data_IF_627066881598
#
_entry.id   IF_627066881598
#
_cell.length_a   1.000
_cell.length_b   1.000
_cell.length_c   1.000
_cell.angle_alpha   90.00
_cell.angle_beta   90.00
_cell.angle_gamma   90.00
#
_symmetry.space_group_name_H-M   'P 1'
#
loop_
_entity.id
_entity.type
_entity.pdbx_description
1 polymer ?
#
# COMPACT_ATOMS: atom_id res chain seq x y z
N UNK A 1 11.53 15.49 22.87
CA UNK A 1 12.25 16.76 23.71
C UNK A 1 13.20 17.50 22.83
N UNK A 2 14.07 16.38 22.26
CA UNK A 2 15.69 16.75 21.81
C UNK A 2 15.48 17.94 20.51
N UNK A 3 14.38 17.68 19.80
CA UNK A 3 14.28 18.83 19.08
C UNK A 3 13.18 19.74 19.32
N UNK A 4 12.98 20.24 21.04
CA UNK A 4 11.84 21.15 21.20
C UNK A 4 12.37 22.54 21.12
N UNK A 5 13.26 23.05 20.81
CA UNK A 5 14.32 24.57 20.48
C UNK A 5 14.52 24.84 19.47
N UNK A 6 14.32 24.05 18.58
CA UNK A 6 15.26 24.06 16.99
C UNK A 6 13.80 24.68 16.04
N UNK A 7 13.91 25.06 15.15
CA UNK A 7 13.22 25.50 14.30
C UNK A 7 12.40 24.16 13.52
N UNK A 8 12.05 22.91 14.11
CA UNK A 8 11.56 21.90 13.32
C UNK A 8 10.38 21.94 13.16
N UNK A 9 9.82 21.96 12.13
CA UNK A 9 8.18 22.11 11.25
C UNK A 9 7.50 21.12 12.40
N UNK A 10 6.25 21.81 12.68
CA UNK A 10 5.37 21.04 13.35
C UNK A 10 3.95 21.16 12.13
N UNK A 11 3.03 20.01 12.33
CA UNK A 11 2.15 20.27 11.51
C UNK A 11 1.10 18.70 11.03
N UNK A 12 0.17 18.28 11.06
CA UNK A 12 -0.58 16.81 11.13
C UNK A 12 0.10 15.97 9.80
N UNK A 13 0.48 16.57 8.68
CA UNK A 13 1.49 15.68 8.06
C UNK A 13 2.74 15.16 8.20
N UNK A 14 3.70 15.95 8.99
CA UNK A 14 4.65 15.80 9.40
C UNK A 14 4.75 14.73 10.27
N UNK A 15 5.72 13.79 10.16
CA UNK A 15 6.49 12.72 10.75
C UNK A 15 7.92 12.78 10.77
N UNK A 16 8.37 12.35 12.40
CA UNK A 16 9.47 12.31 12.73
C UNK A 16 10.14 10.97 12.89
N UNK A 17 10.76 10.70 12.39
CA UNK A 17 11.63 9.13 13.17
C UNK A 17 13.09 8.80 13.31
N UNK A 18 13.37 8.57 14.65
CA UNK A 18 14.68 8.54 15.00
C UNK A 18 15.28 6.73 15.14
N UNK A 19 16.02 6.42 14.48
CA UNK A 19 17.05 5.68 14.76
C UNK A 19 18.21 6.18 15.72
N UNK A 20 18.01 4.68 17.03
CA UNK A 20 18.82 4.69 17.64
C UNK A 20 20.30 3.72 17.57
N UNK A 21 20.94 4.23 17.52
CA UNK A 21 22.29 3.03 16.53
C UNK A 21 23.40 2.92 18.01
N UNK A 22 23.93 1.68 17.48
CA UNK A 22 24.47 1.12 19.14
C UNK A 22 26.45 0.85 18.37
N UNK A 23 27.49 0.41 18.82
CA UNK A 23 28.69 0.40 18.38
C UNK A 23 28.49 -0.79 17.79
N UNK A 24 27.36 -1.99 17.82
CA UNK A 24 27.56 -2.92 16.68
C UNK A 24 27.04 -2.42 15.22
N UNK A 25 26.76 -1.66 15.23
CA UNK A 25 25.75 -1.04 13.75
C UNK A 25 26.96 0.51 13.37
N UNK A 26 27.87 0.68 13.60
CA UNK A 26 29.08 1.85 13.55
C UNK A 26 29.97 1.71 13.26
N UNK A 27 30.51 0.13 13.77
CA UNK A 27 31.65 0.10 13.75
C UNK A 27 32.35 -0.13 12.08
N UNK A 28 33.67 -0.35 11.82
CA UNK A 28 33.70 -0.35 10.95
C UNK A 28 33.85 -1.42 9.79
N UNK A 29 33.53 -2.77 10.68
CA UNK A 29 33.12 -3.70 9.08
C UNK A 29 31.53 -3.63 9.17
N UNK A 30 30.60 -2.68 10.01
CA UNK A 30 29.27 -2.83 9.27
C UNK A 30 28.99 -1.44 8.91
N UNK A 31 29.47 -0.06 9.33
CA UNK A 31 29.71 1.17 8.66
C UNK A 31 29.21 1.51 7.75
N UNK A 32 29.87 0.85 6.35
CA UNK A 32 28.87 1.36 5.17
C UNK A 32 27.43 0.10 4.96
N UNK A 33 27.48 -0.89 5.39
CA UNK A 33 26.01 -1.35 5.50
C UNK A 33 25.35 0.24 5.97
N UNK A 34 25.55 -0.17 6.85
CA UNK A 34 24.72 0.67 7.73
C UNK A 34 24.07 1.90 6.86
N UNK A 35 25.32 2.72 6.55
CA UNK A 35 24.72 3.80 6.10
C UNK A 35 24.06 3.74 4.64
N UNK A 36 24.26 2.60 4.04
CA UNK A 36 23.73 2.29 2.80
C UNK A 36 22.19 2.10 3.01
N UNK A 37 21.72 1.60 4.42
CA UNK A 37 20.70 1.60 4.47
C UNK A 37 19.64 2.51 4.91
N UNK A 38 20.61 3.55 6.01
CA UNK A 38 19.61 4.71 6.41
C UNK A 38 19.32 5.92 5.57
N UNK A 39 20.26 6.08 4.43
CA UNK A 39 20.36 7.03 3.68
C UNK A 39 19.62 6.45 2.68
N UNK A 40 18.97 5.28 2.37
CA UNK A 40 17.70 5.20 1.65
C UNK A 40 16.54 4.99 2.36
N UNK A 41 16.48 4.95 3.86
CA UNK A 41 15.25 5.05 4.23
C UNK A 41 13.85 5.00 4.22
N UNK A 42 13.88 6.49 3.71
CA UNK A 42 12.92 7.72 3.28
C UNK A 42 12.14 7.10 2.01
N UNK A 43 13.12 6.88 1.30
CA UNK A 43 12.64 6.65 -0.10
C UNK A 43 11.58 4.89 -0.09
N UNK A 44 13.00 4.14 0.69
CA UNK A 44 12.28 2.66 1.08
C UNK A 44 11.06 3.20 1.68
N UNK A 45 10.63 3.48 2.70
CA UNK A 45 9.34 3.94 3.26
C UNK A 45 8.32 3.88 2.31
N UNK A 46 8.57 5.06 1.69
CA UNK A 46 7.54 5.89 0.83
C UNK A 46 7.33 4.84 -0.18
N UNK A 47 8.18 4.10 -0.63
CA UNK A 47 8.37 3.29 -2.10
C UNK A 47 6.58 2.23 -1.29
N UNK A 48 7.30 1.18 -0.40
CA UNK A 48 6.34 0.45 0.51
C UNK A 48 4.86 0.79 0.24
N UNK A 49 4.64 2.22 1.00
CA UNK A 49 3.54 3.10 1.29
C UNK A 49 2.74 2.55 -0.01
N UNK A 50 3.35 3.11 -1.12
CA UNK A 50 3.17 2.95 -2.73
C UNK A 50 2.56 1.42 -2.98
N UNK A 51 3.53 1.04 -2.80
CA UNK A 51 3.65 -0.81 -2.85
C UNK A 51 2.13 -1.26 -2.29
N UNK A 52 2.06 -0.45 -1.11
CA UNK A 52 0.83 -1.63 0.31
C UNK A 52 -0.63 -0.84 -1.03
N UNK A 53 -0.53 0.45 -1.14
CA UNK A 53 -1.71 1.10 -2.16
C UNK A 53 -2.06 0.25 -3.07
N UNK A 54 -1.24 -0.23 -4.01
CA UNK A 54 -1.37 -0.89 -5.23
C UNK A 54 -1.26 -1.96 -4.54
N UNK A 55 -1.14 -2.91 -3.68
CA UNK A 55 -1.66 -4.40 -3.50
C UNK A 55 -3.35 -4.12 -2.97
N UNK A 56 -3.35 -3.31 -2.07
CA UNK A 56 -4.92 -2.72 -1.87
C UNK A 56 -5.91 -2.88 -3.28
N UNK A 57 -5.52 -2.21 -3.42
CA UNK A 57 -6.07 -1.71 -5.25
C UNK A 57 -6.36 -3.21 -5.88
N UNK A 58 -5.21 -4.21 -5.98
CA UNK A 58 -5.39 -5.32 -6.56
C UNK A 58 -6.58 -6.32 -5.73
N UNK A 59 -6.44 -6.11 -4.45
CA UNK A 59 -7.73 -6.54 -3.85
C UNK A 59 -8.88 -6.27 -3.79
N UNK A 60 -9.29 -5.23 -4.14
CA UNK A 60 -10.40 -4.14 -4.56
C UNK A 60 -11.19 -4.60 -5.80
N UNK A 61 -10.27 -4.57 -6.64
CA UNK A 61 -10.33 -5.13 -7.78
C UNK A 61 -10.58 -6.52 -8.24
N UNK A 62 -10.53 -7.75 -7.36
CA UNK A 62 -10.56 -9.36 -7.03
C UNK A 62 -11.63 -9.43 -6.72
N UNK A 63 -12.20 -8.60 -5.70
CA UNK A 63 -13.91 -8.61 -4.86
C UNK A 63 -14.74 -8.16 -5.95
N UNK A 64 -14.24 -6.62 -6.21
CA UNK A 64 -15.10 -6.24 -7.26
C UNK A 64 -15.74 -7.13 -8.39
N UNK A 65 -14.83 -7.95 -8.96
CA UNK A 65 -14.73 -8.97 -10.16
C UNK A 65 -15.75 -10.07 -9.34
N UNK A 66 -15.59 -10.80 -8.05
CA UNK A 66 -16.56 -11.88 -7.48
C UNK A 66 -17.69 -10.99 -6.91
N UNK A 67 -18.43 -9.69 -7.08
CA UNK A 67 -19.33 -9.02 -6.93
C UNK A 67 -20.18 -8.81 -8.21
N UNK A 68 -19.68 -8.55 -9.21
CA UNK A 68 -20.04 -8.55 -10.31
C UNK A 68 -20.89 -9.63 -10.63
N UNK A 69 -19.89 -10.55 -10.65
CA UNK A 69 -20.38 -12.24 -11.24
C UNK A 69 -21.68 -12.88 -10.39
N UNK A 70 -21.69 -12.25 -9.17
CA UNK A 70 -22.84 -12.44 -7.64
C UNK A 70 -23.71 -11.70 -8.77
N UNK A 71 -24.11 -10.29 -9.01
CA UNK A 71 -24.97 -9.39 -9.65
C UNK A 71 -25.72 -9.95 -10.91
N UNK A 72 -24.38 -10.44 -11.98
CA UNK A 72 -24.87 -10.79 -13.31
C UNK A 72 -25.57 -12.73 -13.32
N UNK A 73 -25.52 -13.01 -11.70
CA UNK A 73 -25.92 -14.08 -12.06
C UNK A 73 -27.42 -14.10 -11.17
N UNK A 74 -27.64 -12.77 -10.46
CA UNK A 74 -29.27 -11.83 -10.47
C UNK A 74 -29.71 -11.89 -11.26
N UNK A 75 -29.16 -11.55 -12.64
CA UNK A 75 -29.98 -10.89 -13.69
C UNK A 75 -31.35 -11.93 -13.98
N UNK A 76 -32.37 -12.12 -13.72
CA UNK A 76 -33.11 -12.80 -14.60
C UNK A 76 -33.04 -13.52 -16.40
N UNK A 77 -33.05 -15.25 -16.37
CA UNK A 77 -32.41 -15.38 -17.84
C UNK A 77 -33.58 -14.80 -19.21
N UNK A 78 -32.98 -14.01 -19.97
CA UNK A 78 -34.25 -13.59 -21.03
C UNK A 78 -35.24 -14.97 -21.07
N UNK A 79 -36.39 -15.07 -21.24
CA UNK A 79 -37.11 -16.01 -21.57
C UNK A 79 -36.82 -16.23 -23.03
N UNK A 80 -36.73 -17.35 -23.82
CA UNK A 80 -36.36 -17.34 -25.16
C UNK A 80 -38.28 -17.30 -25.46
N UNK A 81 -38.35 -16.24 -26.12
CA UNK A 81 -39.25 -16.64 -26.63
C UNK A 81 -39.23 -17.22 -27.83
N UNK A 82 -40.12 -18.73 -27.55
CA UNK A 82 -40.14 -19.78 -28.29
C UNK A 82 -41.16 -19.42 -29.27
N UNK A 83 -40.65 -19.05 -30.87
CA UNK A 83 -41.71 -18.82 -31.39
C UNK A 83 -42.47 -19.74 -31.71
N UNK A 84 -43.77 -19.72 -31.71
CA UNK A 84 -44.42 -20.67 -31.62
C UNK A 84 -45.01 -20.52 -33.63
N UNK A 85 -44.29 -21.65 -34.22
CA UNK A 85 -45.15 -21.48 -35.82
C UNK A 85 -46.50 -22.29 -35.62
N UNK A 86 -47.89 -20.61 -35.90
CA UNK A 86 -48.72 -21.03 -35.87
C UNK A 86 -48.76 -22.03 -37.01
N UNK A 87 -49.57 -23.23 -37.16
CA UNK A 87 -49.65 -24.22 -38.52
C UNK A 87 -51.58 -23.90 -38.70
#
# INVERSE_FOLDING_TARGET
MELQNTEARVGDNIGYITFVLFPRHTNKNSRDNTINLIHTFRDYLHYHIKCSKAYIHSRMRAKTSDFLKILNRARPEKQNTEKRTIT
#
